data_IF_203789444120
#
_entry.id   IF_203789444120
#
_cell.length_a   1.000
_cell.length_b   1.000
_cell.length_c   1.000
_cell.angle_alpha   90.00
_cell.angle_beta   90.00
_cell.angle_gamma   90.00
#
_symmetry.space_group_name_H-M   'P 1'
#
loop_
_entity.id
_entity.type
_entity.pdbx_description
1 polymer ?
#
# COMPACT_ATOMS: atom_id res chain seq x y z
N UNK A 1 -2.37 1.64 -22.61
CA UNK A 1 -3.01 0.80 -21.00
C UNK A 1 -2.92 -0.19 -21.20
N UNK A 2 -2.95 -0.88 -22.46
CA UNK A 2 -3.11 -2.40 -22.77
C UNK A 2 -1.97 -2.86 -21.72
N UNK A 3 -0.84 -2.31 -21.68
CA UNK A 3 0.42 -3.29 -21.20
C UNK A 3 0.18 -2.65 -19.44
N UNK A 4 -0.92 -2.56 -18.94
CA UNK A 4 -1.36 -2.25 -17.58
C UNK A 4 -2.67 -3.35 -17.21
N UNK A 5 -3.11 -3.75 -18.17
CA UNK A 5 -3.99 -4.54 -18.43
C UNK A 5 -3.59 -6.35 -18.22
N UNK A 6 -2.23 -6.50 -19.49
CA UNK A 6 -1.19 -7.19 -19.56
C UNK A 6 -0.72 -7.89 -18.08
N UNK A 7 -0.59 -6.63 -17.62
CA UNK A 7 0.53 -6.48 -16.30
C UNK A 7 -0.68 -7.04 -15.04
N UNK A 8 -1.76 -6.56 -14.95
CA UNK A 8 -2.93 -6.94 -14.50
C UNK A 8 -3.31 -8.51 -14.38
N UNK A 9 -3.71 -9.07 -15.52
CA UNK A 9 -3.74 -10.42 -16.10
C UNK A 9 -2.53 -11.39 -15.36
N UNK A 10 -1.57 -11.09 -16.23
CA UNK A 10 -0.27 -11.76 -15.58
C UNK A 10 0.26 -11.89 -14.39
N UNK A 11 -0.14 -10.64 -13.05
CA UNK A 11 -0.52 -10.84 -11.81
C UNK A 11 -1.04 -11.69 -11.39
N UNK A 12 -2.25 -11.28 -11.75
CA UNK A 12 -3.20 -12.59 -10.88
C UNK A 12 -3.39 -13.55 -11.02
N UNK A 13 -2.60 -14.01 -12.41
CA UNK A 13 -2.66 -15.51 -13.22
C UNK A 13 -1.16 -16.48 -12.31
N UNK A 14 -0.88 -15.34 -11.85
CA UNK A 14 0.43 -15.54 -10.93
C UNK A 14 0.56 -16.17 -9.64
N UNK A 15 -0.47 -16.00 -8.77
CA UNK A 15 -0.83 -16.46 -7.92
C UNK A 15 -1.93 -17.24 -7.14
N UNK A 16 -1.78 -18.50 -8.88
CA UNK A 16 -1.73 -19.80 -8.97
C UNK A 16 -0.75 -20.39 -7.84
N UNK A 17 0.18 -19.70 -7.94
CA UNK A 17 1.35 -20.95 -7.46
C UNK A 17 1.25 -20.56 -5.77
N UNK A 18 0.74 -19.40 -5.56
CA UNK A 18 0.52 -19.01 -4.13
C UNK A 18 -0.19 -20.45 -3.23
N UNK A 19 0.59 -20.66 -2.09
CA UNK A 19 0.08 -21.13 -1.21
C UNK A 19 -1.28 -20.92 -0.68
N UNK A 20 -1.88 -21.57 0.16
CA UNK A 20 -3.24 -21.33 0.83
C UNK A 20 -3.39 -20.81 1.84
N UNK A 21 -2.04 -20.63 2.27
CA UNK A 21 -1.42 -19.66 3.90
C UNK A 21 -1.45 -18.47 3.31
N UNK A 22 -0.71 -18.38 2.51
CA UNK A 22 -0.24 -16.71 1.51
C UNK A 22 -2.08 -16.29 1.15
N UNK A 23 -2.71 -17.18 0.57
CA UNK A 23 -3.67 -16.29 -0.12
C UNK A 23 -4.77 -15.94 0.91
N UNK A 24 -4.69 -17.17 2.43
CA UNK A 24 -5.92 -16.93 3.43
C UNK A 24 -4.71 -15.44 4.09
N UNK A 25 -3.69 -15.45 4.16
CA UNK A 25 -3.21 -14.03 4.80
C UNK A 25 -3.42 -13.24 3.79
N UNK A 26 -3.77 -13.05 2.63
CA UNK A 26 -4.04 -11.56 1.76
C UNK A 26 -5.52 -11.41 2.02
N UNK A 27 -6.04 -12.35 2.17
CA UNK A 27 -7.43 -12.25 2.05
C UNK A 27 -7.88 -11.53 4.11
N UNK A 28 -7.34 -12.10 4.96
CA UNK A 28 -6.86 -11.92 6.15
C UNK A 28 -6.93 -10.29 6.53
N UNK A 29 -5.89 -9.62 5.32
CA UNK A 29 -5.16 -8.09 5.75
C UNK A 29 -6.18 -7.70 4.44
N UNK A 30 -7.24 -7.29 3.75
CA UNK A 30 -7.61 -7.04 3.70
C UNK A 30 -8.96 -7.31 4.66
N UNK A 31 -10.10 -8.23 5.05
CA UNK A 31 -10.75 -8.31 6.18
C UNK A 31 -10.18 -7.55 7.11
N UNK A 32 -8.96 -7.01 7.99
CA UNK A 32 -9.10 -6.03 8.68
C UNK A 32 -8.19 -4.70 8.06
N UNK A 33 -8.62 -4.57 6.90
CA UNK A 33 -9.28 -3.54 6.77
C UNK A 33 -10.09 -2.71 6.57
N UNK A 34 -11.23 -3.64 6.01
CA UNK A 34 -12.62 -3.38 5.91
C UNK A 34 -12.76 -3.18 7.91
N UNK A 35 -12.78 -3.89 8.70
CA UNK A 35 -12.80 -3.95 10.12
C UNK A 35 -12.59 -2.58 10.88
N UNK A 36 -11.03 -2.46 10.60
CA UNK A 36 -10.51 -0.81 10.63
C UNK A 36 -11.50 0.72 10.22
N UNK A 37 -12.51 0.39 9.08
CA UNK A 37 -12.66 1.45 8.34
C UNK A 37 -14.06 1.19 9.00
N UNK A 38 -14.73 0.66 9.80
CA UNK A 38 -16.30 0.24 10.91
C UNK A 38 -15.72 0.52 12.80
N UNK A 39 -14.44 0.69 12.52
CA UNK A 39 -13.89 0.87 13.98
C UNK A 39 -14.17 2.90 14.31
N UNK A 40 -14.68 3.21 14.61
CA UNK A 40 -15.34 4.62 14.99
C UNK A 40 -14.53 5.20 15.97
N UNK A 41 -13.86 4.91 16.93
CA UNK A 41 -12.93 5.16 17.70
C UNK A 41 -11.42 5.05 17.61
N UNK A 42 -10.61 5.05 16.11
CA UNK A 42 -9.59 4.18 15.31
C UNK A 42 -8.60 5.46 15.33
N UNK A 43 -9.10 7.03 14.69
CA UNK A 43 -8.41 8.05 14.34
C UNK A 43 -7.28 8.96 15.87
N UNK A 44 -8.18 8.92 16.59
CA UNK A 44 -7.86 9.43 17.91
C UNK A 44 -7.00 8.78 19.21
N UNK A 45 -6.96 7.79 18.59
CA UNK A 45 -6.21 6.75 19.91
C UNK A 45 -4.68 6.84 18.61
N UNK A 46 -4.82 6.31 17.26
CA UNK A 46 -3.66 7.04 16.25
C UNK A 46 -2.87 7.76 16.86
N UNK A 47 -3.41 9.52 17.15
CA UNK A 47 -2.51 10.50 17.22
C UNK A 47 -1.89 10.20 18.81
N UNK A 48 -2.14 9.82 19.75
CA UNK A 48 -1.80 9.73 20.70
C UNK A 48 -0.67 8.65 20.72
N UNK A 49 -0.95 6.94 20.60
CA UNK A 49 0.08 6.12 20.11
C UNK A 49 1.29 6.37 19.41
N UNK A 50 1.38 7.35 18.20
CA UNK A 50 2.20 7.98 17.40
C UNK A 50 2.86 8.61 18.53
N UNK A 51 2.47 9.75 18.77
CA UNK A 51 2.95 11.05 19.91
C UNK A 51 3.91 10.26 21.06
N UNK A 52 3.23 9.41 22.00
CA UNK A 52 3.81 8.18 22.89
C UNK A 52 4.85 7.78 22.29
N UNK A 53 5.07 7.16 21.20
CA UNK A 53 6.19 6.33 20.30
C UNK A 53 7.53 7.98 20.03
N UNK A 54 6.69 8.46 19.59
CA UNK A 54 7.62 9.48 19.13
C UNK A 54 8.49 10.32 19.90
N UNK A 55 7.94 10.85 21.21
CA UNK A 55 8.28 11.15 22.36
C UNK A 55 9.28 10.24 22.94
N UNK A 56 9.20 8.70 22.96
CA UNK A 56 10.22 8.06 23.44
C UNK A 56 11.42 8.52 22.25
N UNK A 57 11.29 8.47 21.53
CA UNK A 57 12.39 8.65 20.48
C UNK A 57 13.40 9.73 20.73
N UNK A 58 12.58 10.89 20.56
CA UNK A 58 13.44 12.52 20.67
C UNK A 58 14.14 12.29 22.15
N UNK A 59 13.27 11.50 23.15
CA UNK A 59 14.14 11.66 24.46
C UNK A 59 14.88 10.83 24.27
N UNK A 60 14.94 10.06 23.66
CA UNK A 60 16.53 8.64 23.55
C UNK A 60 17.25 9.47 22.46
N UNK A 61 17.07 10.28 21.47
CA UNK A 61 18.01 10.87 20.61
C UNK A 61 18.89 11.88 21.69
N UNK A 62 17.81 13.03 21.92
CA UNK A 62 18.49 13.68 23.12
C UNK A 62 19.59 13.02 24.09
N UNK A 63 19.19 11.85 24.91
CA UNK A 63 20.11 11.59 25.35
C UNK A 63 21.13 10.82 24.73
N UNK A 64 21.22 10.14 23.83
CA UNK A 64 22.34 9.95 22.74
C UNK A 64 23.40 11.20 22.42
N UNK A 65 22.48 12.52 22.00
CA UNK A 65 23.32 13.82 21.75
C UNK A 65 24.21 14.18 23.30
N UNK A 66 23.50 14.31 24.24
CA UNK A 66 24.22 14.48 25.48
C UNK A 66 25.21 13.61 25.91
N UNK A 67 25.22 12.39 25.33
CA UNK A 67 26.43 11.20 25.97
C UNK A 67 27.40 11.71 24.84
N UNK A 68 27.54 12.20 23.68
CA UNK A 68 28.19 12.41 22.83
C UNK A 68 28.82 13.32 22.43
N UNK A 69 28.06 14.60 23.27
CA UNK A 69 28.47 15.90 23.54
C UNK A 69 29.59 15.38 24.32
N UNK A 70 29.30 14.46 25.52
CA UNK A 70 29.81 14.30 26.62
C UNK A 70 31.71 13.50 26.05
N UNK A 71 31.11 13.21 25.13
CA UNK A 71 32.73 11.98 25.04
C UNK A 71 33.44 12.78 23.28
N UNK A 72 33.05 13.60 22.74
CA UNK A 72 33.69 14.72 21.75
C UNK A 72 34.83 15.13 21.99
N UNK A 73 36.07 14.38 22.65
CA UNK A 73 37.09 14.19 22.82
C UNK A 73 37.47 13.42 21.77
N UNK A 74 36.44 12.22 21.17
CA UNK A 74 37.29 11.23 20.29
C UNK A 74 36.11 10.47 19.54
N UNK A 75 36.60 10.47 17.89
CA UNK A 75 36.32 9.89 16.82
C UNK A 75 34.69 9.66 16.39
N UNK A 76 33.71 9.83 15.73
CA UNK A 76 32.36 9.47 15.46
C UNK A 76 32.73 9.06 13.78
N UNK A 77 32.56 8.31 13.34
CA UNK A 77 32.85 7.36 11.76
C UNK A 77 31.83 6.22 11.54
N UNK A 78 31.08 5.56 12.98
CA UNK A 78 30.70 4.31 12.28
C UNK A 78 29.13 3.97 12.78
N UNK A 79 28.33 4.92 13.50
CA UNK A 79 26.85 4.88 13.73
C UNK A 79 26.00 4.52 12.44
N UNK A 80 26.68 4.68 11.00
CA UNK A 80 26.14 5.20 10.09
C UNK A 80 24.62 4.06 9.33
N UNK A 81 25.13 2.85 9.66
CA UNK A 81 24.06 1.74 8.66
C UNK A 81 22.57 1.65 9.69
N UNK A 82 23.24 2.44 11.19
CA UNK A 82 22.44 1.69 12.35
C UNK A 82 20.64 3.02 12.22
N UNK A 83 20.44 3.83 11.60
CA UNK A 83 19.63 4.77 10.79
C UNK A 83 18.58 4.34 10.02
N UNK A 84 19.00 3.85 9.15
CA UNK A 84 19.04 3.30 7.49
C UNK A 84 17.83 2.30 7.89
N UNK A 85 17.80 0.91 8.53
CA UNK A 85 17.07 0.47 8.97
C UNK A 85 15.07 0.66 9.51
N UNK A 86 15.58 1.58 9.87
CA UNK A 86 14.30 1.92 10.38
C UNK A 86 12.67 1.71 9.85
N UNK A 87 12.85 2.34 8.76
CA UNK A 87 11.53 2.56 8.45
C UNK A 87 11.43 1.60 6.91
N UNK A 88 10.93 0.66 7.21
CA UNK A 88 10.23 0.12 5.66
C UNK A 88 8.94 -1.10 6.32
N UNK A 89 8.12 -0.59 5.72
CA UNK A 89 7.27 -1.45 5.37
C UNK A 89 7.76 -2.77 4.49
N UNK A 90 9.12 -3.41 4.77
CA UNK A 90 9.41 -5.09 4.73
C UNK A 90 10.66 -4.95 3.95
N UNK A 91 11.65 -4.31 4.52
CA UNK A 91 12.89 -3.94 4.00
C UNK A 91 14.13 -4.28 4.59
N UNK A 92 14.17 -4.35 6.52
CA UNK A 92 14.90 -3.80 7.19
C UNK A 92 15.24 -5.06 7.87
N UNK A 93 16.79 -5.31 7.46
CA UNK A 93 17.64 -6.60 8.76
C UNK A 93 19.19 -6.54 7.93
N UNK A 94 19.02 -6.70 6.32
CA UNK A 94 20.48 -6.63 6.43
C UNK A 94 21.26 -5.69 6.39
N UNK A 95 21.08 -4.35 6.45
CA UNK A 95 22.31 -3.06 6.44
C UNK A 95 23.17 -3.28 8.15
N UNK A 96 22.04 -3.70 8.96
CA UNK A 96 22.52 -3.44 10.51
C UNK A 96 23.91 -4.87 11.00
N UNK A 97 23.64 -6.01 10.21
CA UNK A 97 24.64 -6.89 10.54
C UNK A 97 25.99 -6.74 9.82
N UNK A 98 26.43 -5.76 9.24
CA UNK A 98 27.56 -5.18 8.82
C UNK A 98 27.74 -4.26 9.73
N UNK A 99 27.26 -3.32 10.83
CA UNK A 99 27.22 -1.96 11.31
C UNK A 99 28.13 -2.37 12.79
N UNK A 100 27.09 -3.47 13.61
CA UNK A 100 27.32 -4.65 14.63
C UNK A 100 28.99 -4.67 14.83
N UNK A 101 29.46 -5.13 13.48
CA UNK A 101 31.23 -5.55 13.35
C UNK A 101 31.95 -4.69 13.25
N UNK A 102 32.09 -3.30 13.07
CA UNK A 102 32.32 -2.21 13.27
C UNK A 102 32.29 -1.47 15.11
N UNK A 103 33.00 -2.47 15.81
CA UNK A 103 33.62 -2.02 16.93
C UNK A 103 34.10 -1.53 17.80
N UNK A 104 35.48 -0.42 17.71
CA UNK A 104 36.60 -0.09 18.00
C UNK A 104 36.56 1.77 18.72
N UNK A 105 35.77 2.42 18.86
CA UNK A 105 35.72 3.48 19.31
C UNK A 105 35.06 3.99 19.94
N UNK A 106 33.95 3.75 20.21
CA UNK A 106 32.91 4.36 21.29
C UNK A 106 32.78 4.03 22.72
N UNK A 107 32.63 4.87 23.70
CA UNK A 107 32.43 4.90 25.19
C UNK A 107 31.51 3.64 25.51
N UNK A 108 31.42 3.42 26.37
CA UNK A 108 30.06 2.32 27.18
C UNK A 108 28.63 3.13 27.55
N UNK A 109 28.70 4.26 27.87
CA UNK A 109 27.52 5.12 27.71
C UNK A 109 26.88 5.18 26.25
N UNK A 110 27.64 5.95 25.48
CA UNK A 110 27.26 6.09 24.35
C UNK A 110 26.45 5.11 23.51
N UNK A 111 27.40 3.30 23.46
CA UNK A 111 27.11 2.31 23.33
C UNK A 111 25.64 1.81 23.68
N UNK A 112 25.67 2.29 25.09
CA UNK A 112 24.43 1.82 25.50
C UNK A 112 23.12 2.97 24.84
N UNK A 113 22.97 4.10 24.99
CA UNK A 113 22.17 5.41 24.42
C UNK A 113 21.65 4.52 23.21
N UNK A 114 22.78 4.37 22.21
CA UNK A 114 23.00 4.30 20.84
C UNK A 114 21.93 2.91 20.44
N UNK A 115 22.33 1.67 21.57
CA UNK A 115 21.55 0.18 21.47
C UNK A 115 19.50 0.67 21.82
N UNK A 116 19.92 1.68 22.98
CA UNK A 116 18.28 2.23 23.38
C UNK A 116 17.60 2.75 22.68
N UNK A 117 17.99 3.84 21.66
CA UNK A 117 17.47 4.57 20.61
C UNK A 117 17.08 3.50 19.50
N UNK A 118 18.00 2.47 19.39
CA UNK A 118 17.81 1.63 17.98
C UNK A 118 16.95 0.69 18.45
N UNK A 119 16.63 0.02 19.51
CA UNK A 119 15.67 -0.84 19.83
C UNK A 119 14.27 -0.53 19.51
N UNK A 120 14.09 1.24 20.39
CA UNK A 120 13.20 1.86 19.88
C UNK A 120 13.03 2.48 18.73
N UNK A 121 13.60 2.48 17.79
CA UNK A 121 13.71 2.60 16.51
C UNK A 121 12.98 1.39 15.57
N UNK A 122 13.78 -0.05 15.89
CA UNK A 122 13.54 -0.96 15.60
C UNK A 122 12.06 -1.16 15.61
N UNK A 123 11.28 -1.06 17.08
CA UNK A 123 10.00 -1.52 17.53
C UNK A 123 9.42 -0.28 17.19
N UNK A 124 9.64 0.42 16.54
CA UNK A 124 8.73 1.91 16.98
C UNK A 124 7.12 1.22 15.78
N UNK A 125 7.10 0.69 14.69
CA UNK A 125 6.10 0.54 13.99
C UNK A 125 4.99 -0.77 14.94
N UNK A 126 5.96 -1.32 15.31
CA UNK A 126 5.14 -2.59 16.23
C UNK A 126 4.55 -1.79 17.70
N UNK A 127 5.30 -0.60 18.11
CA UNK A 127 4.98 -0.14 19.19
C UNK A 127 3.75 0.54 18.92
N UNK A 128 3.51 1.70 17.84
CA UNK A 128 2.92 1.98 17.24
C UNK A 128 1.49 1.61 17.55
N UNK A 129 1.79 0.26 16.26
CA UNK A 129 0.70 -0.80 15.89
C UNK A 129 -0.19 -1.64 17.26
N UNK A 130 0.70 -2.15 18.21
CA UNK A 130 0.46 -2.40 19.62
C UNK A 130 -0.57 -1.39 20.55
N UNK A 131 -0.16 0.11 20.28
CA UNK A 131 -0.77 1.21 20.90
C UNK A 131 -2.56 1.24 20.49
N UNK A 132 -2.42 0.91 18.93
CA UNK A 132 -3.44 1.38 18.02
C UNK A 132 -4.78 0.02 18.52
N UNK A 133 -6.06 0.42 18.22
CA UNK A 133 -6.89 -0.89 18.51
C UNK A 133 -6.53 -2.23 17.26
N UNK A 134 -7.41 -3.28 18.03
CA UNK A 134 -6.82 -4.57 17.52
C UNK A 134 -6.69 -4.76 16.52
N UNK A 135 -7.69 -3.82 15.45
CA UNK A 135 -8.07 -4.48 14.23
C UNK A 135 -6.86 -3.70 13.18
N UNK A 136 -6.38 -2.72 13.48
CA UNK A 136 -5.58 -1.36 12.52
C UNK A 136 -4.00 -2.46 12.90
N UNK A 137 -3.61 -2.73 14.27
CA UNK A 137 -2.29 -4.02 14.73
C UNK A 137 -2.28 -4.84 13.73
N UNK A 138 -3.29 -5.50 13.59
CA UNK A 138 -3.24 -6.63 12.71
C UNK A 138 -3.09 -6.81 11.60
N UNK A 139 -4.00 -5.57 10.41
CA UNK A 139 -3.65 -5.17 9.33
C UNK A 139 -2.41 -4.24 9.22
N UNK A 140 -1.72 -3.70 9.86
CA UNK A 140 -0.32 -3.86 9.83
C UNK A 140 0.55 -5.35 9.72
N UNK A 141 0.56 -5.84 10.50
CA UNK A 141 1.29 -6.93 11.12
C UNK A 141 0.96 -7.63 9.72
N UNK A 142 -0.01 -8.33 9.18
CA UNK A 142 -0.35 -8.87 7.57
C UNK A 142 0.20 -8.16 6.71
N UNK A 143 -0.06 -6.81 6.75
CA UNK A 143 0.57 -6.43 5.35
C UNK A 143 1.97 -5.87 5.42
N UNK A 144 2.87 -6.13 6.53
CA UNK A 144 4.06 -6.28 6.44
C UNK A 144 4.57 -7.84 6.01
N UNK A 145 4.14 -8.87 6.58
CA UNK A 145 4.44 -10.14 6.34
C UNK A 145 3.67 -10.37 4.81
N UNK A 146 3.09 -10.01 4.30
CA UNK A 146 2.38 -10.08 2.80
C UNK A 146 3.26 -9.06 2.12
N UNK A 147 4.18 -8.48 1.99
CA UNK A 147 4.50 -7.52 1.47
C UNK A 147 5.70 -8.33 0.52
N UNK A 148 6.54 -9.54 1.06
CA UNK A 148 7.79 -9.84 0.77
C UNK A 148 6.99 -11.03 -0.35
N UNK A 149 5.98 -11.71 -0.04
CA UNK A 149 5.63 -12.33 -0.85
C UNK A 149 4.74 -11.67 -2.43
N UNK A 150 4.24 -10.69 -2.07
CA UNK A 150 3.44 -9.58 -2.98
C UNK A 150 4.85 -8.92 -3.94
N UNK A 151 5.82 -8.70 -3.36
CA UNK A 151 6.93 -8.15 -4.23
C UNK A 151 7.30 -9.85 -5.27
N UNK A 152 7.54 -10.79 -4.10
CA UNK A 152 8.50 -11.89 -5.10
C UNK A 152 7.20 -11.99 -6.10
N UNK A 153 5.77 -11.89 -6.13
CA UNK A 153 4.52 -12.29 -7.10
C UNK A 153 4.56 -11.28 -8.25
N UNK A 154 4.95 -10.19 -7.57
CA UNK A 154 4.96 -8.67 -8.72
C UNK A 154 6.11 -9.09 -9.91
N UNK A 155 5.83 -8.84 -10.80
CA UNK A 155 6.20 -8.58 -12.57
C UNK A 155 7.37 -7.35 -12.01
N UNK A 156 8.23 -7.58 -12.51
CA UNK A 156 9.43 -6.62 -12.72
C UNK A 156 8.69 -4.73 -13.37
N UNK A 157 9.57 -4.14 -12.18
CA UNK A 157 8.67 -2.70 -12.76
C UNK A 157 7.39 -2.32 -11.82
N UNK A 158 6.74 -3.71 -11.33
CA UNK A 158 5.29 -3.33 -10.74
C UNK A 158 6.17 -2.82 -8.77
N UNK A 159 5.59 -1.80 -8.83
CA UNK A 159 5.09 -1.45 -7.47
C UNK A 159 4.63 -2.67 -6.35
N UNK A 160 5.02 -2.91 -5.13
CA UNK A 160 4.02 -3.35 -4.44
C UNK A 160 2.89 -2.92 -3.90
N UNK A 161 3.08 -1.42 -3.87
CA UNK A 161 1.31 -0.10 -3.79
C UNK A 161 0.33 -0.61 -5.15
N UNK A 162 1.05 -0.91 -6.21
CA UNK A 162 0.04 -1.09 -7.42
C UNK A 162 -0.48 -2.53 -7.69
N UNK A 163 0.94 -3.48 -7.04
CA UNK A 163 0.19 -5.06 -6.85
C UNK A 163 -0.73 -5.26 -5.46
N UNK A 164 -0.58 -4.29 -4.65
CA UNK A 164 -2.02 -4.29 -3.48
C UNK A 164 -3.27 -3.91 -4.16
N UNK A 165 -3.20 -2.53 -4.81
CA UNK A 165 -4.38 -2.27 -5.65
C UNK A 165 -4.69 -3.38 -6.20
N UNK A 166 -4.16 -3.85 -7.15
CA UNK A 166 -4.77 -5.01 -8.21
C UNK A 166 -4.76 -6.11 -7.25
N UNK A 167 -4.64 -6.18 -6.40
CA UNK A 167 -5.28 -7.66 -5.28
C UNK A 167 -6.66 -7.14 -4.11
N UNK A 168 -6.68 -5.60 -4.02
CA UNK A 168 -7.89 -5.75 -3.91
C UNK A 168 -8.74 -5.14 -4.51
N UNK A 169 -8.58 -5.00 -5.40
CA UNK A 169 -9.81 -4.36 -6.70
C UNK A 169 -10.28 -5.93 -6.99
N UNK A 170 -8.93 -7.15 -7.40
CA UNK A 170 -9.59 -8.39 -7.68
C UNK A 170 -10.71 -9.34 -6.20
N UNK A 171 -10.09 -8.55 -4.89
CA UNK A 171 -11.26 -9.31 -3.97
C UNK A 171 -12.01 -8.42 -4.20
N UNK A 172 -12.38 -7.43 -4.33
CA UNK A 172 -14.20 -6.78 -4.72
C UNK A 172 -14.64 -7.44 -5.26
N UNK A 173 -14.00 -7.31 -6.59
CA UNK A 173 -14.75 -8.18 -7.80
C UNK A 173 -15.19 -9.91 -7.47
N UNK A 174 -14.50 -10.11 -6.55
CA UNK A 174 -14.69 -11.76 -6.32
C UNK A 174 -15.79 -11.99 -5.22
N UNK A 175 -15.90 -10.54 -4.38
CA UNK A 175 -16.67 -10.25 -3.33
C UNK A 175 -18.14 -10.28 -3.59
N UNK A 176 -18.66 -9.55 -4.84
CA UNK A 176 -19.44 -9.14 -5.54
C UNK A 176 -20.26 -10.71 -6.66
N UNK A 177 -18.91 -11.64 -6.24
CA UNK A 177 -19.14 -12.94 -7.25
C UNK A 177 -18.94 -14.10 -6.21
N UNK A 178 -20.04 -13.85 -5.40
CA UNK A 178 -19.63 -15.24 -4.31
C UNK A 178 -19.04 -15.21 -2.92
N UNK A 179 -18.40 -13.73 -2.86
CA UNK A 179 -17.58 -13.85 -1.46
C UNK A 179 -16.37 -13.67 -1.92
N UNK A 180 -15.44 -13.34 -0.52
CA UNK A 180 -13.77 -13.65 -0.53
C UNK A 180 -13.67 -14.57 0.15
N UNK A 181 -13.02 -15.62 -0.18
CA UNK A 181 -12.82 -16.79 0.15
C UNK A 181 -11.98 -17.68 -0.12
N UNK A 182 -11.01 -18.54 0.17
CA UNK A 182 -10.44 -19.45 -0.88
C UNK A 182 -10.91 -20.12 -1.77
N UNK A 183 -11.46 -20.86 -1.93
CA UNK A 183 -12.10 -21.09 -3.17
C UNK A 183 -12.69 -20.49 -3.68
N UNK A 184 -13.21 -19.37 -3.73
CA UNK A 184 -13.55 -18.48 -4.71
C UNK A 184 -12.63 -17.94 -5.28
N UNK A 185 -11.17 -17.20 -4.25
CA UNK A 185 -10.32 -17.05 -4.53
C UNK A 185 -9.13 -17.53 -5.86
N UNK A 186 -9.12 -19.14 -5.52
CA UNK A 186 -8.64 -19.97 -6.50
C UNK A 186 -9.37 -19.57 -7.84
N UNK A 187 -10.92 -20.14 -7.74
CA UNK A 187 -11.62 -19.53 -8.92
C UNK A 187 -11.33 -18.57 -9.88
N UNK A 188 -11.32 -17.45 -9.04
CA UNK A 188 -11.19 -16.68 -10.11
C UNK A 188 -10.01 -16.48 -10.29
N UNK A 189 -8.80 -16.91 -10.04
CA UNK A 189 -7.10 -16.49 -10.64
C UNK A 189 -7.35 -17.42 -11.57
N UNK A 190 -7.71 -18.97 -11.67
CA UNK A 190 -8.00 -19.40 -12.72
C UNK A 190 -8.68 -18.89 -13.97
N UNK A 191 -9.47 -17.93 -13.74
CA UNK A 191 -10.37 -17.35 -14.69
C UNK A 191 -9.53 -16.56 -14.98
N UNK A 192 -8.90 -15.77 -14.48
CA UNK A 192 -7.42 -14.81 -14.90
C UNK A 192 -6.64 -15.15 -16.06
N UNK A 193 -6.32 -16.37 -15.41
CA UNK A 193 -5.04 -17.61 -16.32
C UNK A 193 -5.84 -18.06 -17.76
N UNK A 194 -7.21 -17.85 -17.77
CA UNK A 194 -7.58 -18.28 -18.89
C UNK A 194 -8.17 -17.73 -19.82
N UNK A 195 -8.57 -16.04 -19.05
CA UNK A 195 -8.90 -15.12 -19.68
C UNK A 195 -7.12 -14.41 -20.83
N UNK A 196 -6.50 -14.49 -20.03
CA UNK A 196 -4.78 -13.98 -20.62
C UNK A 196 -5.09 -14.30 -21.77
N UNK A 197 -5.06 -15.98 -22.07
CA UNK A 197 -4.85 -16.52 -22.83
C UNK A 197 -5.91 -16.92 -23.99
N UNK A 198 -7.17 -16.24 -23.80
CA UNK A 198 -8.24 -15.94 -24.96
C UNK A 198 -7.60 -15.14 -26.30
N UNK A 199 -7.73 -15.79 -27.15
CA UNK A 199 -7.66 -15.00 -28.49
C UNK A 199 -8.60 -13.87 -28.32
N UNK A 200 -9.69 -13.60 -27.74
CA UNK A 200 -10.17 -12.09 -27.71
C UNK A 200 -9.56 -11.29 -26.74
N UNK A 201 -9.09 -10.89 -26.14
CA UNK A 201 -8.35 -10.34 -25.15
C UNK A 201 -7.91 -9.34 -25.87
N UNK A 202 -7.22 -9.46 -26.51
CA UNK A 202 -6.92 -8.06 -28.00
C UNK A 202 -7.52 -7.49 -27.74
N UNK A 203 -8.78 -7.66 -28.19
CA UNK A 203 -9.59 -6.59 -28.96
C UNK A 203 -10.08 -5.61 -27.46
N UNK A 204 -9.96 -5.75 -26.08
CA UNK A 204 -9.65 -5.26 -25.17
C UNK A 204 -8.58 -4.44 -24.56
N UNK A 205 -7.49 -5.05 -25.54
CA UNK A 205 -6.54 -4.11 -25.44
C UNK A 205 -6.42 -2.98 -26.16
N UNK A 206 -7.07 -3.16 -27.71
CA UNK A 206 -7.35 -2.49 -28.57
C UNK A 206 -7.76 -1.11 -27.83
N UNK A 207 -9.22 -1.77 -27.39
CA UNK A 207 -10.27 -0.57 -26.82
C UNK A 207 -9.84 0.70 -25.42
N UNK A 208 -8.62 -0.35 -24.99
CA UNK A 208 -7.74 0.44 -23.83
C UNK A 208 -7.10 1.26 -24.38
N UNK A 209 -6.41 0.69 -25.68
CA UNK A 209 -5.50 2.09 -26.41
C UNK A 209 -5.96 2.82 -27.48
N UNK A 210 -6.80 2.34 -27.92
CA UNK A 210 -7.97 3.41 -28.58
C UNK A 210 -8.34 4.44 -27.60
N UNK A 211 -9.02 4.08 -26.43
CA UNK A 211 -9.57 5.16 -25.45
C UNK A 211 -8.47 6.32 -24.69
N UNK A 212 -7.20 5.61 -24.83
CA UNK A 212 -6.14 6.16 -24.06
C UNK A 212 -5.54 7.11 -25.12
N UNK A 213 -5.36 6.52 -26.31
CA UNK A 213 -5.04 7.18 -27.16
C UNK A 213 -5.68 8.40 -27.86
N UNK A 214 -6.66 8.31 -27.52
CA UNK A 214 -7.84 9.47 -28.26
C UNK A 214 -7.76 10.73 -27.74
N UNK A 215 -7.12 10.37 -26.20
CA UNK A 215 -6.84 12.10 -25.53
C UNK A 215 -8.59 12.64 -25.10
N UNK A 216 -9.54 12.28 -25.29
CA UNK A 216 -11.02 12.44 -25.52
C UNK A 216 -11.42 11.73 -23.83
N UNK A 217 -11.47 12.31 -23.03
CA UNK A 217 -12.04 11.35 -21.86
C UNK A 217 -13.34 11.80 -21.24
N UNK A 218 -14.39 12.46 -22.33
CA UNK A 218 -15.34 13.00 -21.98
C UNK A 218 -16.74 11.80 -21.67
N UNK A 219 -17.71 11.85 -21.15
CA UNK A 219 -18.56 11.07 -21.32
C UNK A 219 -18.99 10.02 -21.91
N UNK A 220 -19.19 10.98 -23.25
CA UNK A 220 -19.77 10.05 -24.88
C UNK A 220 -18.42 9.08 -25.38
N UNK A 221 -17.50 9.53 -24.96
CA UNK A 221 -16.16 8.29 -25.18
C UNK A 221 -16.37 8.03 -24.00
N UNK A 222 -16.24 7.84 -22.64
CA UNK A 222 -16.10 6.62 -21.98
C UNK A 222 -17.28 5.48 -22.52
N UNK A 223 -18.70 6.05 -22.37
CA UNK A 223 -19.98 5.18 -22.56
C UNK A 223 -19.59 4.08 -23.92
N UNK A 224 -18.98 5.18 -25.03
CA UNK A 224 -18.77 4.44 -26.12
C UNK A 224 -17.70 3.71 -26.23
N UNK A 225 -16.62 3.39 -25.43
CA UNK A 225 -15.61 2.62 -24.52
C UNK A 225 -15.59 1.33 -24.22
N UNK A 226 -17.25 1.53 -23.09
CA UNK A 226 -17.42 0.59 -22.29
C UNK A 226 -18.56 -0.27 -22.97
N UNK A 227 -19.18 0.44 -23.92
CA UNK A 227 -20.15 -0.20 -24.75
C UNK A 227 -19.23 -1.45 -25.99
N UNK A 228 -18.11 -1.12 -26.62
CA UNK A 228 -17.35 -1.51 -27.61
C UNK A 228 -16.98 -2.73 -26.61
N UNK A 229 -16.66 -2.68 -25.23
CA UNK A 229 -15.86 -3.68 -24.54
C UNK A 229 -16.76 -5.34 -24.44
N UNK A 230 -18.29 -4.15 -23.78
CA UNK A 230 -19.65 -5.10 -24.21
C UNK A 230 -19.91 -6.06 -24.92
N UNK A 231 -19.40 -5.49 -26.45
CA UNK A 231 -19.47 -6.39 -27.89
C UNK A 231 -18.69 -7.58 -27.72
N UNK A 232 -17.40 -7.25 -27.12
CA UNK A 232 -16.14 -8.68 -27.05
C UNK A 232 -16.61 -10.02 -27.22
N UNK A 233 -16.29 -10.78 -27.85
CA UNK A 233 -17.26 -12.66 -28.05
C UNK A 233 -15.91 -13.29 -26.81
N UNK A 234 -16.03 -12.85 -25.46
CA UNK A 234 -15.29 -13.21 -24.94
C UNK A 234 -16.53 -13.97 -23.60
N UNK A 235 -16.19 -15.04 -22.79
CA UNK A 235 -17.11 -15.59 -21.68
C UNK A 235 -17.03 -14.85 -21.03
N UNK A 236 -18.46 -14.65 -20.35
CA UNK A 236 -19.31 -13.78 -19.94
C UNK A 236 -18.60 -13.43 -18.43
N UNK A 237 -17.90 -14.43 -17.69
CA UNK A 237 -17.37 -14.44 -16.33
C UNK A 237 -15.77 -13.52 -16.72
N UNK A 238 -15.48 -14.03 -17.96
CA UNK A 238 -14.22 -13.47 -18.09
C UNK A 238 -14.25 -12.24 -18.75
N UNK A 239 -15.28 -11.52 -19.39
CA UNK A 239 -15.72 -10.39 -19.97
C UNK A 239 -15.86 -9.46 -18.83
N UNK A 240 -16.87 -9.80 -17.80
CA UNK A 240 -16.97 -9.29 -16.36
C UNK A 240 -15.66 -8.69 -15.63
N UNK A 241 -14.80 -9.35 -15.59
CA UNK A 241 -13.56 -8.78 -15.24
C UNK A 241 -12.97 -8.33 -15.61
N UNK A 242 -12.45 -8.42 -17.19
CA UNK A 242 -11.99 -7.46 -17.58
C UNK A 242 -12.37 -6.26 -17.75
N UNK A 243 -13.41 -5.76 -18.15
CA UNK A 243 -14.26 -4.87 -17.83
C UNK A 243 -14.19 -3.94 -16.65
N UNK A 244 -14.04 -4.78 -15.40
CA UNK A 244 -13.79 -3.63 -14.18
C UNK A 244 -12.87 -3.22 -14.00
N UNK A 245 -11.99 -4.17 -14.43
CA UNK A 245 -10.25 -3.82 -14.53
C UNK A 245 -9.80 -2.54 -15.23
N UNK A 246 -10.84 -2.60 -16.38
CA UNK A 246 -10.25 -1.41 -17.65
C UNK A 246 -10.86 -0.48 -16.83
N UNK A 247 -12.21 -0.28 -16.68
CA UNK A 247 -12.47 0.54 -15.33
C UNK A 247 -11.47 1.15 -14.19
N UNK A 248 -10.76 0.53 -13.77
CA UNK A 248 -9.83 0.69 -12.90
C UNK A 248 -8.33 1.03 -13.54
N UNK A 249 -8.37 0.60 -14.65
CA UNK A 249 -6.61 1.23 -15.20
C UNK A 249 -7.16 2.86 -15.54
N UNK A 250 -8.52 3.02 -16.12
CA UNK A 250 -8.73 4.16 -16.64
C UNK A 250 -8.98 5.86 -15.41
N UNK A 251 -9.33 4.79 -13.96
CA UNK A 251 -9.20 5.72 -12.96
C UNK A 251 -8.20 6.34 -12.19
N UNK A 252 -7.41 4.78 -12.12
CA UNK A 252 -5.90 4.89 -11.65
C UNK A 252 -5.06 5.70 -12.20
N UNK A 253 -4.58 5.13 -13.16
CA UNK A 253 -3.42 6.07 -14.29
C UNK A 253 -4.31 7.03 -15.26
N UNK A 254 -5.42 7.10 -15.93
CA UNK A 254 -5.26 7.69 -16.42
C UNK A 254 -5.99 9.16 -15.92
N UNK A 255 -6.58 9.40 -14.68
CA UNK A 255 -7.27 9.92 -13.68
C UNK A 255 -8.61 10.35 -14.27
N UNK A 256 -9.69 9.70 -14.91
CA UNK A 256 -11.01 9.79 -15.10
C UNK A 256 -11.53 9.15 -14.31
N UNK A 257 -12.42 10.51 -14.08
CA UNK A 257 -13.52 10.63 -12.72
C UNK A 257 -13.81 9.29 -13.10
N UNK A 258 -13.96 8.42 -11.76
CA UNK A 258 -14.66 7.30 -10.95
C UNK A 258 -16.58 7.42 -10.99
N UNK A 259 -16.88 8.63 -10.89
CA UNK A 259 -18.42 8.57 -11.23
C UNK A 259 -18.77 8.87 -12.54
N UNK A 260 -17.96 9.77 -13.29
CA UNK A 260 -18.08 9.43 -14.75
C UNK A 260 -18.07 7.88 -15.36
N UNK A 261 -17.36 6.99 -14.73
CA UNK A 261 -17.00 5.89 -15.34
C UNK A 261 -18.31 5.07 -15.02
N UNK A 262 -19.05 5.29 -13.38
CA UNK A 262 -20.05 4.42 -12.94
C UNK A 262 -21.26 4.69 -13.70
N UNK A 263 -21.38 6.54 -13.93
CA UNK A 263 -22.67 6.59 -14.26
C UNK A 263 -22.78 6.14 -16.13
N UNK A 264 -21.75 6.28 -16.55
CA UNK A 264 -21.64 5.64 -17.99
C UNK A 264 -21.77 3.84 -18.23
N UNK A 265 -21.14 3.18 -17.06
CA UNK A 265 -21.24 1.57 -17.03
C UNK A 265 -22.79 1.43 -16.81
N UNK A 266 -23.78 2.08 -15.94
CA UNK A 266 -25.26 1.80 -14.92
C UNK A 266 -25.62 2.12 -16.89
N UNK A 267 -25.78 3.67 -17.65
CA UNK A 267 -26.42 3.71 -18.84
C UNK A 267 -25.67 3.11 -19.69
N UNK A 268 -24.70 2.16 -20.19
CA UNK A 268 -24.51 0.86 -20.97
C UNK A 268 -25.47 -0.53 -20.59
N UNK A 269 -26.06 -0.66 -19.55
CA UNK A 269 -26.49 -1.86 -18.67
C UNK A 269 -25.63 -2.65 -18.48
N UNK A 270 -24.66 -2.53 -17.31
CA UNK A 270 -23.34 -3.30 -16.96
C UNK A 270 -24.81 -4.01 -15.92
N UNK A 271 -24.59 -5.00 -15.21
CA UNK A 271 -24.68 -5.84 -13.95
C UNK A 271 -24.01 -4.82 -12.96
N UNK A 272 -25.24 -5.12 -12.05
CA UNK A 272 -25.18 -4.50 -10.39
C UNK A 272 -24.42 -4.73 -9.76
N UNK A 273 -23.83 -6.14 -10.00
CA UNK A 273 -22.58 -6.38 -9.26
C UNK A 273 -21.28 -5.61 -9.73
N UNK A 274 -21.36 -5.33 -11.20
CA UNK A 274 -19.78 -5.27 -11.71
C UNK A 274 -19.65 -3.51 -11.18
N UNK A 275 -21.13 -2.47 -11.59
CA UNK A 275 -20.97 -1.34 -10.76
C UNK A 275 -20.70 -1.11 -9.47
N UNK A 276 -21.17 -2.14 -8.59
CA UNK A 276 -20.61 -1.78 -7.34
C UNK A 276 -19.22 -1.71 -7.16
N UNK A 277 -18.51 -2.88 -7.48
CA UNK A 277 -17.18 -2.83 -7.75
C UNK A 277 -16.13 -1.39 -8.04
N UNK A 278 -16.81 -0.91 -9.27
CA UNK A 278 -16.60 0.30 -9.72
C UNK A 278 -16.44 1.18 -8.25
N UNK A 279 -17.82 1.62 -7.60
CA UNK A 279 -17.36 2.20 -6.36
C UNK A 279 -16.88 2.44 -5.34
N UNK A 280 -15.78 1.30 -5.11
CA UNK A 280 -15.10 1.39 -4.51
C UNK A 280 -13.41 1.68 -4.90
N UNK A 281 -12.93 1.78 -6.14
CA UNK A 281 -12.17 2.23 -7.08
C UNK A 281 -11.35 3.60 -6.45
N UNK A 282 -12.02 4.45 -6.07
CA UNK A 282 -11.20 5.72 -5.60
C UNK A 282 -10.78 5.74 -3.91
N UNK A 283 -11.54 4.65 -3.12
CA UNK A 283 -11.07 4.56 -2.08
C UNK A 283 -9.79 3.71 -2.17
N UNK A 284 -9.56 2.67 -2.80
CA UNK A 284 -8.30 1.92 -3.66
C UNK A 284 -6.84 2.37 -4.16
N UNK A 285 -7.56 3.73 -4.89
CA UNK A 285 -7.00 4.81 -5.32
C UNK A 285 -6.40 5.56 -4.15
N UNK A 286 -6.63 5.78 -3.26
CA UNK A 286 -6.18 6.96 -2.09
C UNK A 286 -5.73 5.77 -1.33
N UNK A 287 -5.77 4.84 -0.57
CA UNK A 287 -4.99 3.25 -0.16
C UNK A 287 -3.75 3.47 -1.00
N UNK A 288 -3.72 2.97 -2.02
CA UNK A 288 -2.30 2.76 -2.62
C UNK A 288 -1.51 4.34 -2.67
N UNK A 289 -1.97 5.43 -2.62
CA UNK A 289 -1.17 6.80 -2.54
C UNK A 289 -0.81 7.01 -1.10
N UNK A 290 -1.32 6.57 -0.52
CA UNK A 290 -1.06 6.79 1.64
C UNK A 290 -0.21 5.79 1.55
N UNK A 291 0.49 4.55 1.17
CA UNK A 291 1.57 3.50 1.44
C UNK A 291 2.75 4.67 1.28
N UNK A 292 2.88 5.24 -0.30
CA UNK A 292 4.31 6.29 -0.65
C UNK A 292 4.76 6.90 0.17
N UNK A 293 3.93 7.71 0.84
CA UNK A 293 4.38 8.12 2.07
C UNK A 293 5.22 7.73 3.10
N UNK A 294 5.73 6.05 3.14
CA UNK A 294 6.36 5.86 3.66
C UNK A 294 7.76 5.40 3.25
N UNK A 295 7.58 4.95 2.32
CA UNK A 295 8.76 5.03 1.65
C UNK A 295 9.55 6.21 1.72
N UNK A 296 9.08 7.61 1.25
CA UNK A 296 9.96 8.62 1.13
C UNK A 296 10.37 9.15 2.89
N UNK A 297 9.64 8.28 3.46
CA UNK A 297 10.56 8.49 5.02
C UNK A 297 11.69 7.72 5.45
N UNK A 298 12.04 6.46 4.48
CA UNK A 298 13.02 6.14 4.56
C UNK A 298 14.43 6.55 3.51
N UNK A 299 13.78 7.20 2.41
CA UNK A 299 15.12 7.52 1.43
C UNK A 299 15.46 9.03 2.55
N UNK A 300 14.65 9.75 3.38
CA UNK A 300 14.86 11.11 4.01
C UNK A 300 15.87 10.59 5.01
N UNK A 301 15.88 9.67 5.62
CA UNK A 301 16.77 8.91 6.58
C UNK A 301 18.32 8.49 5.64
N UNK A 302 18.17 7.72 5.00
CA UNK A 302 19.41 7.64 4.37
C UNK A 302 20.37 9.20 3.90
N UNK A 303 19.76 10.15 3.75
CA UNK A 303 19.97 10.99 3.45
C UNK A 303 20.57 12.07 4.52
N UNK A 304 20.02 12.04 5.70
CA UNK A 304 20.59 12.51 6.82
C UNK A 304 21.64 11.98 7.67
N UNK A 305 21.77 10.92 7.32
CA UNK A 305 23.12 9.68 7.14
C UNK A 305 24.31 9.84 6.84
N UNK A 306 23.98 10.32 5.44
CA UNK A 306 25.77 10.82 4.84
C UNK A 306 26.10 12.16 5.58
N UNK A 307 25.24 12.73 6.30
CA UNK A 307 25.90 14.38 6.67
C UNK A 307 27.29 14.19 7.65
N UNK A 308 28.29 14.68 7.39
CA UNK A 308 29.28 14.52 7.99
C UNK A 308 29.84 15.17 9.22
N UNK A 309 29.16 16.00 9.49
CA UNK A 309 29.20 17.25 10.98
C UNK A 309 28.33 16.23 12.12
N UNK A 310 28.63 15.93 13.16
CA UNK A 310 27.88 15.74 14.12
C UNK A 310 27.02 16.45 14.35
N UNK A 311 26.97 18.17 14.83
CA UNK A 311 26.08 18.94 15.28
C UNK A 311 24.79 19.15 13.87
N UNK A 312 25.43 18.99 12.73
CA UNK A 312 24.45 18.94 12.23
C UNK A 312 23.36 17.69 11.43
N UNK A 313 24.16 17.00 11.91
CA UNK A 313 23.57 15.53 11.80
C UNK A 313 22.60 15.39 12.94
N UNK A 314 23.19 15.76 14.16
CA UNK A 314 21.92 15.86 15.02
C UNK A 314 20.84 16.42 14.94
N UNK A 315 21.15 18.14 14.60
CA UNK A 315 20.00 19.03 13.73
C UNK A 315 18.85 18.54 12.82
N UNK A 316 19.88 17.77 11.87
CA UNK A 316 18.68 16.99 10.66
C UNK A 316 18.26 15.71 11.36
N UNK A 317 18.52 14.62 11.93
CA UNK A 317 17.74 13.73 13.10
C UNK A 317 16.65 14.16 13.69
N UNK A 318 16.87 15.40 14.47
CA UNK A 318 16.16 16.18 15.44
C UNK A 318 14.43 16.20 14.33
N UNK A 319 14.89 17.31 12.90
CA UNK A 319 13.83 17.64 11.96
C UNK A 319 13.70 16.13 11.57
N UNK A 320 14.36 15.30 11.52
CA UNK A 320 13.92 14.25 10.66
C UNK A 320 12.58 13.23 11.73
N UNK A 321 12.72 13.05 12.38
CA UNK A 321 11.62 12.23 14.12
C UNK A 321 10.91 13.30 13.69
N UNK A 322 10.59 14.59 13.74
CA UNK A 322 9.43 15.56 14.01
C UNK A 322 9.07 15.44 12.45
N UNK A 323 9.32 15.70 11.53
CA UNK A 323 8.92 15.05 9.86
C UNK A 323 8.55 14.23 9.81
N UNK A 324 9.08 12.78 10.47
CA UNK A 324 8.76 11.48 10.29
C UNK A 324 7.29 11.19 11.30
N UNK A 325 7.26 11.89 12.69
CA UNK A 325 5.92 11.76 13.30
C UNK A 325 4.77 12.43 12.83
N UNK A 326 5.40 13.84 11.81
CA UNK A 326 4.24 14.60 10.71
C UNK A 326 3.51 13.22 9.70
N UNK A 327 4.51 12.36 9.00
CA UNK A 327 4.09 11.86 7.87
C UNK A 327 3.57 10.78 8.49
N UNK A 328 3.67 10.51 9.66
CA UNK A 328 3.26 9.17 10.36
C UNK A 328 1.61 9.27 11.13
N UNK A 329 1.71 10.14 11.18
CA UNK A 329 0.26 10.80 12.11
C UNK A 329 -0.71 10.84 10.48
N UNK A 330 -0.23 11.47 9.66
CA UNK A 330 -1.10 11.79 8.08
C UNK A 330 -1.12 10.22 7.82
N UNK A 331 -0.18 9.80 7.42
CA UNK A 331 -0.32 7.88 6.99
C UNK A 331 -1.45 7.28 7.68
N UNK A 332 -1.33 6.98 8.77
CA UNK A 332 -2.68 6.93 9.45
C UNK A 332 -3.79 7.18 9.69
N UNK A 333 -3.86 8.67 9.58
CA UNK A 333 -5.17 9.46 8.98
C UNK A 333 -5.37 9.20 7.53
N UNK A 334 -4.60 9.04 6.84
CA UNK A 334 -5.39 8.47 5.49
C UNK A 334 -5.63 7.33 5.51
N UNK A 335 -4.89 6.38 5.69
CA UNK A 335 -5.07 4.87 6.00
C UNK A 335 -6.82 4.67 6.97
N UNK A 336 -7.24 5.04 7.88
CA UNK A 336 -8.16 5.25 8.22
C UNK A 336 -9.04 5.81 7.48
N UNK A 337 -8.92 6.76 6.68
CA UNK A 337 -9.50 7.69 6.07
C UNK A 337 -10.07 6.65 4.54
N UNK A 338 -9.28 5.93 4.11
CA UNK A 338 -9.30 5.19 2.70
C UNK A 338 -10.03 3.75 3.46
N UNK A 339 -10.03 3.04 4.65
CA UNK A 339 -10.49 2.14 5.23
C UNK A 339 -12.32 2.67 5.65
N UNK A 340 -12.21 3.70 6.11
CA UNK A 340 -13.40 4.46 6.00
C UNK A 340 -14.35 4.39 4.88
N UNK A 341 -13.99 4.81 3.65
CA UNK A 341 -13.97 4.93 3.11
C UNK A 341 -14.65 3.88 1.51
N UNK A 342 -14.07 2.78 2.12
CA UNK A 342 -13.73 1.23 1.55
C UNK A 342 -15.16 0.26 2.36
N UNK A 343 -15.02 1.07 3.72
CA UNK A 343 -16.27 0.01 4.85
C UNK A 343 -17.51 0.69 4.22
N UNK A 344 -17.79 1.69 4.23
CA UNK A 344 -19.59 2.72 4.06
C UNK A 344 -20.07 1.52 2.89
N UNK A 345 -21.49 1.10 3.55
CA UNK A 345 -22.33 0.71 2.73
C UNK A 345 -22.59 1.84 1.95
N UNK A 346 -22.64 1.55 0.15
CA UNK A 346 -23.04 3.10 -0.29
C UNK A 346 -23.98 2.92 -0.58
N UNK A 347 -25.35 3.59 -0.46
CA UNK A 347 -26.95 3.19 -0.99
C UNK A 347 -26.83 3.63 -2.22
N UNK A 348 -27.55 2.63 -2.80
CA UNK A 348 -28.04 2.79 -4.58
C UNK A 348 -28.99 4.02 -4.53
N UNK A 349 -28.62 5.07 -5.12
CA UNK A 349 -28.85 5.56 -5.60
C UNK A 349 -30.69 5.84 -6.34
N UNK A 350 -31.37 5.38 -5.10
CA UNK A 350 -32.74 5.95 -5.02
C UNK A 350 -32.84 7.36 -5.10
N UNK A 351 -32.81 7.70 -6.33
CA UNK A 351 -33.78 9.14 -6.92
C UNK A 351 -34.22 8.79 -8.00
N UNK A 352 -35.57 8.94 -8.11
CA UNK A 352 -36.72 8.43 -9.08
C UNK A 352 -36.71 9.86 -10.09
#
# INVERSE_FOLDING_TARGET
MSTDMITYLNYIASLENATDDEINDIINERAKFIQMGEDSAGSENCFNAIATVFNNIHSLNKKLEEETISDESVKLAEDAAAVGALFSFGLGMAAFAALAATDVALGAAIKAAEKDLYNALESADDDIANKMSGCCAKYVQLYKSNNAYIKAASPKGMTPQTARSYLYNFMDYISSHGGVGLANFRKYVEVARITKNDPNIEKIYDILDEFTLSGDHGSEAIKKALDNMTNVPLDPAYLSMVRVFSCAIWAQRMKVSSDAIKKAAEESFWPEEEVGVLENMDAIGKFAATITIVVSIADAVLQVYNIVNTVERYNAQEKLFSDSESKYKTYYTNLYKAAKAYAEPKTPSLDQ
#
